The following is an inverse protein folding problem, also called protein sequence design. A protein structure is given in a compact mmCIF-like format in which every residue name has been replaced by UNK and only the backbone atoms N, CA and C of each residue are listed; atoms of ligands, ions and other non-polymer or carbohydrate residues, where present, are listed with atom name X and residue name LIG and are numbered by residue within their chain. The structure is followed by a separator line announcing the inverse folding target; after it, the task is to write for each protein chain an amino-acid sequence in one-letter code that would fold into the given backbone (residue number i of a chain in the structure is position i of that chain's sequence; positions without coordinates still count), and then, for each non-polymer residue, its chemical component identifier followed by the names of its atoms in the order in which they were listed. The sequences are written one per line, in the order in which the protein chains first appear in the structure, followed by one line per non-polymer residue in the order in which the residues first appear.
data_IF_821647463377
#
_entry.id   IF_821647463377
#
_cell.length_a   1.000
_cell.length_b   1.000
_cell.length_c   1.000
_cell.angle_alpha   90.00
_cell.angle_beta   90.00
_cell.angle_gamma   90.00
#
_symmetry.space_group_name_H-M   'P 1'
#
loop_
_entity.id
_entity.type
_entity.pdbx_description
1 polymer ?
#
# COMPACT_ATOMS: atom_id res chain seq x y z
N UNK A 1 15.86 -13.53 15.67
CA UNK A 1 14.82 -12.17 15.86
C UNK A 1 14.01 -12.30 14.72
N UNK A 2 12.56 -12.64 15.04
CA UNK A 2 11.82 -12.17 14.39
C UNK A 2 11.19 -10.99 14.34
N UNK A 3 11.27 -10.32 13.28
CA UNK A 3 10.74 -9.15 13.24
C UNK A 3 9.39 -8.85 12.94
N UNK A 4 8.19 -8.69 13.82
CA UNK A 4 6.77 -8.66 14.00
C UNK A 4 6.46 -7.45 13.64
N UNK A 5 5.80 -7.12 12.25
CA UNK A 5 5.26 -6.38 11.72
C UNK A 5 3.68 -6.28 11.50
N UNK A 6 3.11 -5.28 11.97
CA UNK A 6 1.47 -5.19 11.63
C UNK A 6 1.17 -4.45 10.44
N UNK A 7 0.74 -5.59 9.66
CA UNK A 7 -0.17 -4.34 8.47
C UNK A 7 -1.31 -4.08 8.71
N UNK A 8 -1.94 -2.70 8.69
CA UNK A 8 -3.14 -2.08 8.54
C UNK A 8 -3.44 -1.78 7.57
N UNK A 9 -4.71 -2.15 7.45
CA UNK A 9 -5.30 -2.09 6.35
C UNK A 9 -7.54 -1.49 6.15
N UNK A 10 -7.58 -0.39 5.57
CA UNK A 10 -9.59 0.11 5.60
C UNK A 10 -9.45 -0.96 4.47
N UNK A 11 -10.66 -0.81 4.23
CA UNK A 11 -11.89 -2.02 3.05
C UNK A 11 -12.79 -1.02 2.80
N UNK A 12 -12.69 -0.37 1.67
CA UNK A 12 -13.70 0.25 0.65
C UNK A 12 -14.15 -0.93 -0.04
N UNK A 13 -15.71 -1.33 0.18
CA UNK A 13 -16.26 -2.30 -0.86
C UNK A 13 -16.31 -2.06 -1.92
N UNK A 14 -15.01 -2.58 -2.81
CA UNK A 14 -15.15 -2.90 -4.00
C UNK A 14 -14.84 -4.26 -4.49
N UNK A 15 -15.88 -5.44 -5.17
CA UNK A 15 -15.26 -6.75 -5.34
C UNK A 15 -13.99 -6.65 -6.28
N UNK A 16 -13.37 -5.80 -6.49
CA UNK A 16 -11.99 -5.78 -7.33
C UNK A 16 -10.59 -5.58 -6.58
N UNK A 17 -10.65 -5.38 -5.61
CA UNK A 17 -9.72 -5.37 -4.45
C UNK A 17 -8.61 -6.41 -4.38
N UNK A 18 -7.48 -6.75 -4.60
CA UNK A 18 -6.67 -7.72 -4.62
C UNK A 18 -6.13 -7.59 -3.00
N UNK A 19 -5.85 -6.65 -2.34
CA UNK A 19 -5.58 -6.15 -1.23
C UNK A 19 -5.48 -7.47 -0.03
N UNK A 20 -6.62 -7.40 0.46
CA UNK A 20 -7.07 -8.64 1.33
C UNK A 20 -6.59 -9.94 0.81
N UNK A 21 -6.10 -10.53 -0.40
CA UNK A 21 -5.87 -11.72 -0.70
C UNK A 21 -4.19 -11.46 -0.56
N UNK A 22 -3.50 -10.55 -0.83
CA UNK A 22 -2.09 -10.09 -0.78
C UNK A 22 -1.75 -10.21 0.46
N UNK A 23 -2.63 -9.32 1.64
CA UNK A 23 -1.93 -9.25 2.93
C UNK A 23 -2.18 -11.22 3.37
N UNK A 24 -3.13 -11.50 3.15
CA UNK A 24 -3.44 -12.97 3.28
C UNK A 24 -1.99 -14.22 3.35
N UNK A 25 -1.69 -13.35 1.84
CA UNK A 25 -0.62 -14.22 1.53
C UNK A 25 1.00 -14.04 1.98
N UNK A 26 0.80 -12.64 2.10
CA UNK A 26 2.07 -12.04 3.31
C UNK A 26 1.77 -12.49 4.75
N UNK A 27 0.78 -12.44 5.15
CA UNK A 27 0.57 -13.25 6.42
C UNK A 27 1.26 -14.47 6.67
N UNK A 28 0.55 -15.43 5.60
CA UNK A 28 1.05 -16.53 5.39
C UNK A 28 2.33 -17.24 5.31
N UNK A 29 3.09 -16.69 3.61
CA UNK A 29 4.10 -16.92 3.40
C UNK A 29 5.29 -16.09 4.12
N UNK A 30 5.43 -15.13 4.54
CA UNK A 30 5.88 -13.89 5.40
C UNK A 30 6.69 -12.92 3.87
N UNK A 31 7.35 -12.02 4.12
CA UNK A 31 7.91 -11.09 3.37
C UNK A 31 9.85 -11.74 2.96
N UNK A 32 10.47 -11.16 2.22
CA UNK A 32 11.42 -10.58 2.32
C UNK A 32 12.35 -9.42 1.48
N UNK A 33 13.72 -9.01 1.96
CA UNK A 33 14.04 -8.23 1.76
C UNK A 33 14.27 -8.11 -0.19
N UNK A 34 14.10 -6.76 -0.89
CA UNK A 34 14.52 -6.61 -2.27
C UNK A 34 16.07 -7.49 -2.82
N UNK A 35 16.75 -7.55 -1.76
CA UNK A 35 18.41 -8.44 -2.07
C UNK A 35 17.94 -9.80 -2.13
N UNK A 36 16.90 -10.04 -1.76
CA UNK A 36 16.35 -12.01 -1.66
C UNK A 36 15.52 -12.35 -2.85
N UNK A 37 15.07 -11.08 -2.97
CA UNK A 37 13.94 -11.17 -4.33
C UNK A 37 14.12 -9.92 -5.39
N UNK A 38 14.89 -9.56 -6.24
CA UNK A 38 14.65 -8.36 -6.77
C UNK A 38 13.55 -7.95 -7.77
N UNK A 39 13.53 -7.21 -8.15
CA UNK A 39 11.86 -6.91 -9.04
C UNK A 39 11.70 -7.03 -10.10
N UNK A 40 12.90 -7.71 -11.03
CA UNK A 40 13.03 -8.50 -12.37
C UNK A 40 12.88 -9.66 -12.06
N UNK A 41 11.57 -10.21 -11.84
CA UNK A 41 11.43 -11.56 -11.26
C UNK A 41 11.42 -12.57 -12.76
N UNK A 42 11.82 -12.12 -13.92
CA UNK A 42 11.78 -13.76 -14.92
C UNK A 42 12.97 -14.36 -15.28
N UNK A 43 13.69 -14.54 -13.88
CA UNK A 43 14.67 -15.65 -13.90
C UNK A 43 14.61 -16.33 -12.41
N UNK A 44 13.90 -16.11 -12.02
CA UNK A 44 14.20 -17.59 -10.58
C UNK A 44 13.67 -18.81 -10.83
N UNK A 45 14.52 -19.57 -10.49
CA UNK A 45 14.61 -20.82 -10.52
C UNK A 45 13.89 -21.93 -9.49
N UNK A 46 13.22 -22.78 -9.49
CA UNK A 46 12.15 -22.98 -8.09
C UNK A 46 13.63 -23.86 -7.13
N UNK A 47 14.83 -24.08 -7.08
CA UNK A 47 15.82 -24.08 -6.42
C UNK A 47 15.89 -22.12 -5.37
N UNK A 48 15.96 -21.39 -6.08
CA UNK A 48 15.56 -20.31 -5.68
C UNK A 48 14.76 -19.27 -4.69
N UNK A 49 13.62 -19.77 -5.79
CA UNK A 49 12.22 -19.66 -4.78
C UNK A 49 11.59 -20.17 -3.58
N UNK A 50 12.96 -21.74 -3.31
CA UNK A 50 12.60 -22.25 -2.01
C UNK A 50 13.45 -21.97 -1.06
N UNK A 51 14.66 -21.06 -1.20
CA UNK A 51 15.72 -19.92 -0.66
C UNK A 51 14.48 -18.58 -0.46
N UNK A 52 14.07 -18.42 -1.63
CA UNK A 52 13.12 -16.85 -1.28
C UNK A 52 11.93 -17.21 0.36
N UNK A 53 11.12 -18.32 0.10
CA UNK A 53 9.88 -18.69 0.91
C UNK A 53 10.67 -18.80 2.12
N UNK A 54 11.99 -19.67 2.71
CA UNK A 54 12.44 -19.85 3.83
C UNK A 54 12.95 -18.52 4.79
N UNK A 55 13.47 -17.47 3.73
CA UNK A 55 13.90 -16.07 4.49
C UNK A 55 12.52 -15.25 4.59
N UNK A 56 11.69 -15.84 3.79
CA UNK A 56 10.63 -14.82 4.02
C UNK A 56 9.31 -15.17 5.39
N UNK A 57 9.76 -16.47 5.26
CA UNK A 57 8.94 -17.39 6.77
C UNK A 57 9.52 -16.73 8.06
N UNK A 58 10.78 -16.16 7.85
CA UNK A 58 11.64 -15.18 9.44
C UNK A 58 10.50 -14.10 9.58
N UNK A 59 10.02 -13.79 8.53
CA UNK A 59 9.26 -12.28 8.57
C UNK A 59 7.86 -12.56 8.88
N UNK A 60 7.13 -12.37 9.19
CA UNK A 60 5.76 -12.48 9.69
C UNK A 60 5.06 -11.44 9.84
N UNK A 61 4.09 -11.48 9.28
CA UNK A 61 2.97 -10.27 9.39
C UNK A 61 1.52 -10.72 10.35
N UNK A 62 1.02 -9.51 11.45
CA UNK A 62 -0.13 -9.39 11.78
C UNK A 62 -0.91 -8.91 11.36
N UNK A 63 -2.14 -8.62 10.36
CA UNK A 63 -3.02 -8.43 9.86
C UNK A 63 -4.12 -7.94 10.76
N UNK A 64 -4.25 -6.67 10.36
CA UNK A 64 -5.06 -5.48 11.26
C UNK A 64 -6.11 -4.91 10.75
N UNK A 65 -7.56 -4.97 10.65
CA UNK A 65 -8.10 -4.32 10.36
C UNK A 65 -8.80 -3.20 10.42
N UNK A 66 -8.87 -1.84 10.04
CA UNK A 66 -9.82 -0.58 10.75
C UNK A 66 -11.22 -0.69 9.96
N UNK A 67 -11.66 -0.50 10.95
CA UNK A 67 -12.96 0.67 10.07
C UNK A 67 -12.98 1.34 9.95
N UNK A 68 -13.94 1.63 8.47
CA UNK A 68 -13.71 3.04 7.45
C UNK A 68 -14.52 3.99 8.10
N UNK A 69 -13.84 4.88 9.24
CA UNK A 69 -13.74 5.78 9.87
C UNK A 69 -12.72 6.99 10.07
N UNK A 70 -12.86 8.20 9.67
CA UNK A 70 -11.88 9.01 9.71
C UNK A 70 -10.73 9.11 10.90
N UNK A 71 -11.97 9.34 12.25
CA UNK A 71 -11.45 9.05 13.53
C UNK A 71 -10.18 7.94 13.50
N UNK A 72 -10.99 6.58 13.08
CA UNK A 72 -10.21 5.46 13.48
C UNK A 72 -8.85 5.31 12.90
N UNK A 73 -8.28 6.21 11.00
CA UNK A 73 -7.90 6.31 10.44
C UNK A 73 -6.48 7.09 11.26
N UNK A 74 -7.31 8.53 11.20
CA UNK A 74 -6.25 9.57 12.21
C UNK A 74 -5.35 8.29 13.36
N UNK A 75 -6.38 8.00 14.46
CA UNK A 75 -6.17 7.41 15.48
C UNK A 75 -4.75 6.09 15.06
N UNK A 76 -4.65 5.75 14.14
CA UNK A 76 -3.93 4.99 13.90
C UNK A 76 -2.68 5.71 13.28
N UNK A 77 -2.25 6.42 12.79
CA UNK A 77 -1.93 7.59 12.37
C UNK A 77 -0.67 8.39 13.07
N UNK A 78 -1.53 8.16 14.42
CA UNK A 78 -1.30 9.11 16.25
C UNK A 78 -0.68 8.42 16.75
N UNK A 79 -1.01 7.18 16.43
CA UNK A 79 0.14 5.26 17.03
C UNK A 79 1.08 5.56 16.15
N UNK A 80 1.48 5.82 15.46
CA UNK A 80 2.74 5.93 14.45
C UNK A 80 2.58 4.40 13.57
N UNK A 81 1.25 4.43 13.07
CA UNK A 81 0.64 2.91 12.29
C UNK A 81 0.54 3.09 10.78
N UNK A 82 1.14 3.70 10.23
CA UNK A 82 1.07 3.96 8.56
C UNK A 82 -0.26 2.75 8.27
N UNK A 83 -0.93 2.77 7.02
CA UNK A 83 -2.08 2.16 7.09
C UNK A 83 -2.44 1.81 5.52
N UNK A 84 -2.54 0.84 4.93
CA UNK A 84 -3.08 0.52 3.33
C UNK A 84 -4.14 0.77 2.98
N UNK A 85 -4.15 1.83 2.25
CA UNK A 85 -5.84 1.67 1.33
C UNK A 85 -5.99 1.91 -0.23
N UNK A 86 -7.12 1.40 -0.51
CA UNK A 86 -7.30 1.13 -1.87
C UNK A 86 -8.55 2.59 -1.81
N UNK A 87 -7.62 3.55 -3.37
CA UNK A 87 -8.12 4.66 -3.89
C UNK A 87 -8.67 4.20 -5.09
N UNK A 88 -10.08 4.69 -5.07
CA UNK A 88 -10.96 4.97 -6.76
C UNK A 88 -9.86 6.02 -7.63
N UNK A 89 -9.89 5.12 -8.15
CA UNK A 89 -8.86 6.31 -9.93
C UNK A 89 -9.97 7.16 -10.21
N UNK A 90 -11.08 6.78 -10.45
CA UNK A 90 -12.28 7.55 -11.11
C UNK A 90 -12.23 8.44 -10.28
N UNK A 91 -12.03 8.62 -9.01
CA UNK A 91 -12.74 10.06 -8.25
C UNK A 91 -11.67 11.02 -8.95
N UNK A 92 -10.24 10.52 -9.01
CA UNK A 92 -9.77 12.16 -9.63
C UNK A 92 -9.93 12.46 -10.59
N UNK A 93 -10.17 13.65 -10.08
CA UNK A 93 -10.57 14.58 -11.76
C UNK A 93 -9.26 15.16 -11.79
N UNK A 94 -9.04 15.99 -12.87
CA UNK A 94 -7.90 17.00 -13.44
C UNK A 94 -7.57 17.80 -12.24
N UNK A 95 -9.22 18.76 -11.84
CA UNK A 95 -8.94 19.66 -10.95
C UNK A 95 -8.23 18.90 -9.56
N UNK A 96 -8.10 17.31 -8.81
CA UNK A 96 -7.69 16.90 -8.10
C UNK A 96 -6.09 16.87 -8.48
N UNK A 97 -5.63 16.55 -9.33
CA UNK A 97 -4.10 16.41 -10.14
C UNK A 97 -3.76 18.23 -10.02
N UNK A 98 -4.69 19.08 -9.99
CA UNK A 98 -4.38 20.58 -10.31
C UNK A 98 -3.91 20.88 -8.92
N UNK A 99 -4.46 20.48 -7.38
CA UNK A 99 -4.51 20.70 -6.42
C UNK A 99 -3.21 20.45 -6.04
N UNK A 100 -2.46 18.87 -6.15
CA UNK A 100 -1.50 18.91 -6.08
C UNK A 100 -0.25 18.95 -6.56
N UNK A 101 -0.59 19.90 -8.23
CA UNK A 101 0.10 20.25 -8.59
C UNK A 101 0.59 22.51 -9.03
N UNK A 102 0.59 22.39 -7.77
CA UNK A 102 1.68 23.55 -7.42
C UNK A 102 2.94 23.50 -8.33
N UNK A 103 2.90 22.11 -8.71
CA UNK A 103 4.28 21.99 -9.50
C UNK A 103 3.56 20.93 -11.32
N UNK A 104 4.13 22.05 -12.17
CA UNK A 104 3.78 21.75 -13.38
C UNK A 104 3.91 20.93 -14.35
N UNK A 105 3.13 19.65 -14.13
CA UNK A 105 2.97 17.74 -14.63
C UNK A 105 1.88 17.70 -14.93
N UNK A 106 1.94 17.50 -15.65
CA UNK A 106 0.51 16.33 -16.25
C UNK A 106 1.12 15.17 -16.16
N UNK A 107 0.07 14.95 -14.86
CA UNK A 107 -0.07 13.64 -14.03
C UNK A 107 -1.00 12.70 -15.16
N UNK A 108 -0.25 11.69 -15.46
CA UNK A 108 -1.17 10.55 -16.29
C UNK A 108 -1.79 9.53 -15.21
N UNK A 109 -3.11 9.62 -15.32
CA UNK A 109 -4.19 9.09 -14.28
C UNK A 109 -4.57 8.00 -15.04
N UNK A 110 -3.92 6.33 -14.26
CA UNK A 110 -4.30 4.92 -14.51
C UNK A 110 -5.57 5.10 -15.53
N UNK A 111 -5.58 4.06 -16.02
CA UNK A 111 -7.75 3.59 -16.83
C UNK A 111 -8.55 4.05 -15.57
N UNK A 112 -9.62 4.38 -16.08
CA UNK A 112 -10.66 4.76 -14.71
C UNK A 112 -11.31 3.34 -14.26
N UNK A 113 -10.64 2.29 -14.29
CA UNK A 113 -11.49 1.22 -13.56
C UNK A 113 -10.70 0.02 -12.55
N UNK A 114 -9.44 0.74 -11.92
CA UNK A 114 -8.32 0.14 -11.27
C UNK A 114 -8.56 0.72 -9.82
N UNK A 115 -8.54 0.11 -9.11
CA UNK A 115 -8.41 0.41 -7.74
C UNK A 115 -6.94 0.52 -7.28
N UNK A 116 -6.22 1.97 -6.77
CA UNK A 116 -5.25 1.88 -6.73
C UNK A 116 -4.66 1.87 -5.14
N UNK A 117 -3.95 0.35 -4.64
CA UNK A 117 -3.23 0.50 -3.23
C UNK A 117 -2.16 1.74 -3.19
N UNK A 118 -2.71 2.50 -1.97
CA UNK A 118 -1.57 3.73 -1.53
C UNK A 118 -1.35 3.53 0.12
N UNK A 119 -0.12 3.34 0.30
CA UNK A 119 -0.07 3.67 1.58
C UNK A 119 0.00 4.88 2.74
N UNK A 120 -0.71 5.50 3.27
CA UNK A 120 -1.45 5.94 4.30
C UNK A 120 -0.55 6.68 5.22
N UNK A 121 0.16 7.84 5.23
CA UNK A 121 1.65 8.03 6.15
C UNK A 121 1.04 9.13 7.20
N UNK A 122 0.23 9.87 7.17
CA UNK A 122 -0.15 10.53 8.06
C UNK A 122 -1.29 11.49 7.28
N UNK A 123 -1.95 12.62 7.93
CA UNK A 123 -2.77 13.91 7.63
C UNK A 123 -2.59 15.38 8.14
N UNK A 124 -3.42 15.89 7.25
CA UNK A 124 -3.32 17.47 8.10
C UNK A 124 -4.83 18.29 8.11
N UNK A 125 -5.12 18.60 9.58
CA UNK A 125 -6.56 19.10 9.47
C UNK A 125 -6.71 20.44 9.12
N UNK A 126 -5.41 20.94 9.08
CA UNK A 126 -5.15 22.36 8.38
C UNK A 126 -6.21 22.36 7.16
N UNK A 127 -6.10 21.62 6.17
CA UNK A 127 -6.51 21.44 4.76
C UNK A 127 -7.71 20.19 4.58
N UNK A 128 -7.63 19.64 5.54
CA UNK A 128 -8.66 18.32 5.32
C UNK A 128 -8.03 17.60 4.71
N UNK A 129 -6.59 17.10 4.91
CA UNK A 129 -6.29 15.64 3.70
C UNK A 129 -5.66 14.55 4.41
N UNK A 130 -5.91 13.81 4.08
CA UNK A 130 -4.55 12.43 3.94
C UNK A 130 -3.46 13.16 2.98
N UNK A 131 -2.45 12.27 3.81
CA UNK A 131 -0.89 12.30 2.96
C UNK A 131 -1.02 10.66 2.45
N UNK A 132 -0.58 10.39 1.59
CA UNK A 132 -0.59 9.12 1.09
C UNK A 132 0.67 8.74 -0.07
N UNK A 133 1.58 7.96 0.27
CA UNK A 133 3.16 7.38 -0.59
C UNK A 133 1.88 6.56 -1.51
N UNK A 134 2.09 6.74 -3.15
CA UNK A 134 1.78 6.17 -4.24
C UNK A 134 2.98 5.41 -4.22
N UNK A 135 3.31 4.44 -5.34
CA UNK A 135 4.24 3.34 -5.73
C UNK A 135 4.90 3.59 -7.11
N UNK A 136 4.40 4.77 -7.52
CA UNK A 136 4.64 5.44 -9.04
C UNK A 136 5.76 5.92 -8.96
N UNK A 137 6.52 5.68 -10.22
CA UNK A 137 7.92 6.84 -10.34
C UNK A 137 7.60 8.29 -9.17
N UNK A 138 9.26 8.30 -9.11
CA UNK A 138 9.54 9.41 -7.75
C UNK A 138 9.02 10.91 -8.63
N UNK A 139 9.14 11.13 -9.91
CA UNK A 139 8.53 12.16 -10.86
C UNK A 139 7.48 12.33 -11.10
N UNK A 140 6.34 11.44 -10.76
CA UNK A 140 5.04 11.53 -10.41
C UNK A 140 4.85 12.65 -9.36
#
# INVERSE_FOLDING_TARGET
MTLNGSIIYSKYDSYRSFLPALIDAVAQAGFCSQEILPDDTNTISGAELKRVYKEASKFSIRPHKIEPSIENMKSCLNGQLPFIMSLNTELFTERDVQIVNNYQRKLILPSPYELLPVLVVGYDDRIQVFLARNTWDPKW
#
